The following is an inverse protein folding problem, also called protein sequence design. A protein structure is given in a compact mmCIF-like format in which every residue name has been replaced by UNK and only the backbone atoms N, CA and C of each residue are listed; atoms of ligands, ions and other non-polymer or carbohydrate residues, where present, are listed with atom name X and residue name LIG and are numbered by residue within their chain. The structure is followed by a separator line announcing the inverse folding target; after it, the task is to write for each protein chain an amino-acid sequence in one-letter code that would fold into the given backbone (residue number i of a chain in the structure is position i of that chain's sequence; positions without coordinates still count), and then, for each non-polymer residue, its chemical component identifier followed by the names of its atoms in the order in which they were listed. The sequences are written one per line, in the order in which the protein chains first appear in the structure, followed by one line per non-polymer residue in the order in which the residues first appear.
data_IF_951628424251
#
_entry.id   IF_951628424251
#
_cell.length_a   1.000
_cell.length_b   1.000
_cell.length_c   1.000
_cell.angle_alpha   90.00
_cell.angle_beta   90.00
_cell.angle_gamma   90.00
#
_symmetry.space_group_name_H-M   'P 1'
#
loop_
_entity.id
_entity.type
_entity.pdbx_description
1 polymer ?
#
# COMPACT_ATOMS: atom_id res chain seq x y z
N UNK A 1 -38.85 -19.75 -10.57
CA UNK A 1 -38.09 -18.23 -11.32
C UNK A 1 -39.51 -17.27 -11.53
N UNK A 2 -40.77 -17.65 -10.69
CA UNK A 2 -41.52 -16.72 -10.90
C UNK A 2 -42.20 -15.77 -9.78
N UNK A 3 -40.59 -15.43 -9.01
CA UNK A 3 -41.00 -14.82 -7.69
C UNK A 3 -39.67 -13.35 -7.41
N UNK A 4 -39.52 -12.90 -8.21
CA UNK A 4 -38.57 -11.75 -7.83
C UNK A 4 -38.93 -10.74 -8.98
N UNK A 5 -39.86 -9.59 -9.10
CA UNK A 5 -40.44 -9.08 -9.31
C UNK A 5 -39.58 -7.63 -9.95
N UNK A 6 -39.00 -7.46 -10.98
CA UNK A 6 -37.73 -6.64 -11.97
C UNK A 6 -38.03 -4.75 -11.14
N UNK A 7 -37.34 -4.76 -9.90
CA UNK A 7 -37.98 -3.55 -9.29
C UNK A 7 -37.39 -2.25 -9.81
N UNK A 8 -38.13 -1.74 -10.50
CA UNK A 8 -37.29 -0.67 -11.52
C UNK A 8 -36.86 0.40 -10.40
N UNK A 9 -36.74 0.50 -8.97
CA UNK A 9 -36.31 1.57 -8.64
C UNK A 9 -34.97 0.89 -8.02
N UNK A 10 -34.64 -0.20 -7.76
CA UNK A 10 -33.65 -1.00 -7.64
C UNK A 10 -32.43 -0.85 -8.81
N UNK A 11 -32.96 -1.28 -10.26
CA UNK A 11 -32.77 -1.00 -11.12
C UNK A 11 -31.83 0.73 -11.53
N UNK A 12 -32.67 1.57 -11.45
CA UNK A 12 -32.19 3.17 -11.20
C UNK A 12 -30.96 3.54 -10.21
N UNK A 13 -31.05 2.79 -9.18
CA UNK A 13 -30.31 2.49 -7.95
C UNK A 13 -28.48 2.46 -8.66
N UNK A 14 -28.55 1.03 -8.90
CA UNK A 14 -27.95 0.87 -9.27
C UNK A 14 -27.56 1.33 -10.45
N UNK A 15 -27.81 2.09 -11.42
CA UNK A 15 -27.83 2.23 -12.75
C UNK A 15 -26.67 3.92 -12.48
N UNK A 16 -27.52 4.46 -11.48
CA UNK A 16 -26.66 5.84 -10.94
C UNK A 16 -25.47 5.08 -10.00
N UNK A 17 -25.33 4.73 -8.78
CA UNK A 17 -24.00 4.05 -8.55
C UNK A 17 -22.93 3.97 -9.64
N UNK A 18 -23.24 3.30 -11.11
CA UNK A 18 -22.20 2.80 -11.74
C UNK A 18 -21.97 4.20 -12.70
N UNK A 19 -23.07 5.22 -12.79
CA UNK A 19 -22.58 6.36 -13.66
C UNK A 19 -21.43 7.49 -12.47
N UNK A 20 -21.97 7.21 -11.41
CA UNK A 20 -21.13 7.94 -10.61
C UNK A 20 -19.76 7.28 -10.39
N UNK A 21 -19.74 6.07 -9.85
CA UNK A 21 -18.47 5.20 -10.41
C UNK A 21 -17.43 5.75 -11.42
N UNK A 22 -18.05 5.19 -12.72
CA UNK A 22 -17.49 5.07 -13.80
C UNK A 22 -16.91 6.83 -14.30
N UNK A 23 -17.88 7.65 -13.85
CA UNK A 23 -17.27 9.21 -13.88
C UNK A 23 -16.06 9.69 -13.00
N UNK A 24 -16.70 9.10 -11.46
CA UNK A 24 -15.31 9.25 -10.80
C UNK A 24 -13.97 8.66 -11.42
N UNK A 25 -14.22 7.61 -12.07
CA UNK A 25 -12.87 7.09 -12.55
C UNK A 25 -12.22 7.56 -13.45
N UNK A 26 -13.21 8.09 -14.19
CA UNK A 26 -12.69 8.96 -15.75
C UNK A 26 -11.85 10.39 -15.13
N UNK A 27 -12.69 11.00 -14.14
CA UNK A 27 -11.74 12.09 -13.66
C UNK A 27 -10.65 11.96 -12.83
N UNK A 28 -10.80 11.01 -12.72
CA UNK A 28 -8.95 10.44 -11.30
C UNK A 28 -7.82 10.12 -12.95
N UNK A 29 -8.63 9.17 -14.07
CA UNK A 29 -7.90 8.99 -15.56
C UNK A 29 -7.48 9.71 -16.32
N UNK A 30 -8.39 11.02 -16.26
CA UNK A 30 -8.07 11.98 -16.84
C UNK A 30 -7.31 12.99 -16.32
N UNK A 31 -7.03 12.54 -14.68
CA UNK A 31 -5.90 13.53 -14.46
C UNK A 31 -4.59 13.13 -14.28
N UNK A 32 -4.85 11.45 -14.45
CA UNK A 32 -3.63 10.55 -14.27
C UNK A 32 -2.79 10.73 -15.63
N UNK A 33 -3.28 10.72 -16.62
CA UNK A 33 -3.04 11.27 -17.93
C UNK A 33 -2.77 12.27 -18.43
N UNK A 34 -3.44 13.37 -17.54
CA UNK A 34 -2.82 14.92 -17.87
C UNK A 34 -1.22 15.10 -17.15
N UNK A 35 -1.31 14.46 -15.59
CA UNK A 35 -0.38 13.95 -15.10
C UNK A 35 1.08 13.31 -15.58
N UNK A 36 0.56 12.25 -16.95
CA UNK A 36 1.37 11.58 -17.48
C UNK A 36 1.67 12.59 -18.65
N UNK A 37 1.88 13.56 -19.12
CA UNK A 37 1.82 14.39 -20.50
C UNK A 37 3.76 13.85 -21.12
N UNK A 38 3.73 13.06 -21.70
CA UNK A 38 5.13 12.95 -22.38
C UNK A 38 6.12 13.93 -22.85
N UNK A 39 5.81 15.24 -22.70
CA UNK A 39 6.69 16.91 -23.15
C UNK A 39 6.95 17.46 -21.50
N UNK A 40 7.88 16.91 -20.98
CA UNK A 40 8.99 18.30 -20.35
C UNK A 40 10.03 17.16 -19.64
N UNK A 41 11.13 17.07 -20.73
CA UNK A 41 12.49 16.36 -19.87
C UNK A 41 13.51 16.31 -20.61
N UNK A 42 13.53 17.38 -21.47
CA UNK A 42 14.78 17.21 -22.28
C UNK A 42 15.90 18.49 -22.26
N UNK A 43 15.09 19.24 -20.60
CA UNK A 43 16.46 20.27 -20.38
C UNK A 43 15.59 20.43 -18.95
N UNK A 44 16.40 19.42 -17.79
CA UNK A 44 15.58 20.31 -16.47
C UNK A 44 17.29 18.95 -15.95
N UNK A 45 18.20 20.06 -16.23
CA UNK A 45 19.05 19.95 -15.35
C UNK A 45 18.78 20.88 -14.16
N UNK A 46 18.33 20.46 -13.15
CA UNK A 46 18.51 20.38 -11.11
C UNK A 46 17.44 19.91 -10.72
N UNK A 47 18.15 18.92 -10.05
CA UNK A 47 18.79 18.44 -8.63
C UNK A 47 17.32 18.81 -7.79
N UNK A 48 16.23 18.28 -8.15
CA UNK A 48 15.13 17.83 -6.57
C UNK A 48 15.03 16.52 -7.15
N UNK A 49 15.85 15.52 -7.12
CA UNK A 49 15.61 14.23 -6.70
C UNK A 49 15.22 14.45 -5.06
N UNK A 50 14.39 14.08 -4.72
CA UNK A 50 13.49 14.29 -3.07
C UNK A 50 15.09 13.67 -2.67
N UNK A 51 15.07 13.97 -1.91
CA UNK A 51 16.86 13.55 -0.65
C UNK A 51 17.03 12.65 -0.21
N UNK A 52 18.29 12.25 -1.04
CA UNK A 52 18.37 10.79 -0.58
C UNK A 52 18.01 10.27 1.06
N UNK A 53 18.33 11.34 1.73
CA UNK A 53 17.72 11.85 3.46
C UNK A 53 16.78 11.45 3.62
N UNK A 54 15.61 11.71 2.87
CA UNK A 54 13.95 12.23 3.12
C UNK A 54 13.80 10.69 2.70
N UNK A 55 14.40 9.48 1.93
CA UNK A 55 13.99 8.18 1.91
C UNK A 55 14.27 7.34 2.95
N UNK A 56 15.63 7.75 3.83
CA UNK A 56 15.92 6.83 4.55
C UNK A 56 15.06 7.26 6.32
N UNK A 57 14.83 8.45 6.13
CA UNK A 57 13.93 8.83 7.15
C UNK A 57 12.59 8.33 7.22
N UNK A 58 11.87 8.41 5.59
CA UNK A 58 10.29 7.59 5.72
C UNK A 58 10.61 6.28 6.35
N UNK A 59 11.30 5.30 6.02
CA UNK A 59 11.70 3.70 6.17
C UNK A 59 11.56 3.92 8.12
N UNK A 60 12.59 4.76 8.51
CA UNK A 60 13.11 4.80 10.01
C UNK A 60 11.60 5.31 10.68
N UNK A 61 11.23 6.28 10.16
CA UNK A 61 9.57 6.65 10.41
C UNK A 61 8.48 5.39 10.14
N UNK A 62 8.59 4.39 9.11
CA UNK A 62 7.65 3.27 8.91
C UNK A 62 7.98 2.42 9.79
N UNK A 63 9.29 2.17 9.82
CA UNK A 63 9.43 0.73 11.15
C UNK A 63 8.93 1.52 12.69
N UNK A 64 9.67 2.88 12.98
CA UNK A 64 8.97 3.29 14.35
C UNK A 64 7.40 3.29 14.67
N UNK A 65 6.57 2.98 13.47
CA UNK A 65 5.44 3.26 13.42
C UNK A 65 5.01 2.07 13.59
N UNK A 66 5.41 0.77 12.70
CA UNK A 66 4.88 -0.94 13.07
C UNK A 66 5.64 -0.91 14.72
N UNK A 67 6.68 -0.22 15.43
CA UNK A 67 6.82 -0.93 16.49
C UNK A 67 6.20 -0.52 17.68
N UNK A 68 5.76 0.82 17.59
CA UNK A 68 4.94 1.30 18.10
C UNK A 68 3.63 1.08 18.59
N UNK A 69 3.02 0.73 17.18
CA UNK A 69 2.04 -0.23 17.13
C UNK A 69 2.12 -1.76 18.35
N UNK A 70 3.13 -2.44 17.93
CA UNK A 70 3.52 -3.53 18.17
C UNK A 70 3.21 -3.30 19.75
N UNK A 71 3.92 -2.53 20.38
CA UNK A 71 3.96 -2.52 21.50
C UNK A 71 2.48 -1.75 22.42
N UNK A 72 2.07 -1.09 21.63
CA UNK A 72 0.54 -0.56 21.94
C UNK A 72 -0.34 -1.87 22.21
N UNK A 73 0.19 -2.83 21.02
CA UNK A 73 -1.03 -3.86 20.90
C UNK A 73 -0.83 -4.83 22.15
N UNK A 74 0.76 -4.75 22.80
CA UNK A 74 1.12 -5.87 23.88
C UNK A 74 0.33 -5.85 25.07
N UNK A 75 -0.22 -4.44 25.67
CA UNK A 75 -0.41 -3.69 26.64
C UNK A 75 -2.50 -3.90 26.93
N UNK A 76 -2.07 -4.98 28.15
CA UNK A 76 -3.61 -5.26 28.30
C UNK A 76 -4.32 -3.93 29.20
N UNK A 77 -5.48 -3.52 28.15
CA UNK A 77 -6.02 -2.49 28.74
C UNK A 77 -7.41 -3.14 29.08
N UNK A 78 -8.11 -2.40 30.05
CA UNK A 78 -9.80 -2.80 30.49
C UNK A 78 -10.50 -2.86 28.89
N UNK A 79 -11.68 -3.97 28.80
CA UNK A 79 -12.02 -4.17 27.56
C UNK A 79 -12.50 -2.71 26.86
N UNK A 80 -13.44 -2.02 27.66
CA UNK A 80 -13.51 -1.06 27.15
C UNK A 80 -12.87 0.17 26.01
N UNK A 81 -11.19 0.14 26.95
CA UNK A 81 -10.23 1.19 26.31
C UNK A 81 -9.04 -0.15 25.40
N UNK A 82 -9.60 -1.07 25.53
CA UNK A 82 -9.30 -1.81 23.85
C UNK A 82 -9.59 -1.94 22.83
N UNK A 83 -10.97 -1.55 22.62
CA UNK A 83 -11.16 -1.11 21.46
C UNK A 83 -11.52 0.09 20.91
N UNK A 84 -11.06 0.93 21.28
CA UNK A 84 -10.92 2.63 20.56
C UNK A 84 -9.33 2.13 20.26
N UNK A 85 -8.34 1.28 20.82
CA UNK A 85 -6.98 1.12 20.35
C UNK A 85 -6.77 0.67 19.50
N UNK A 86 -7.57 -0.54 19.18
CA UNK A 86 -7.18 -1.36 18.33
C UNK A 86 -7.68 -0.69 16.79
N UNK A 87 -8.92 0.28 16.88
CA UNK A 87 -8.77 1.39 15.69
C UNK A 87 -7.73 2.31 15.50
N UNK A 88 -6.58 2.79 16.44
CA UNK A 88 -5.66 3.45 16.30
C UNK A 88 -4.45 2.52 15.65
N UNK A 89 -4.00 1.05 16.27
CA UNK A 89 -3.41 0.52 15.88
C UNK A 89 -3.26 0.34 14.59
N UNK A 90 -4.33 -0.30 14.00
CA UNK A 90 -4.70 -0.75 12.38
C UNK A 90 -4.59 0.29 11.66
N UNK A 91 -4.73 1.24 12.08
CA UNK A 91 -4.55 2.73 11.35
C UNK A 91 -2.97 3.27 11.24
N UNK A 92 -2.21 3.02 12.15
CA UNK A 92 -1.00 2.73 12.31
C UNK A 92 -0.02 2.10 11.71
N UNK A 93 -0.63 0.48 11.36
CA UNK A 93 0.34 -0.48 11.44
C UNK A 93 0.26 -0.34 9.62
N UNK A 94 -1.12 0.25 8.74
CA UNK A 94 -1.33 0.15 7.71
C UNK A 94 -0.75 1.21 7.34
N UNK A 95 -0.44 2.38 7.59
CA UNK A 95 0.27 3.71 7.63
C UNK A 95 1.91 3.36 7.39
N UNK A 96 2.50 2.44 8.47
CA UNK A 96 3.69 2.22 8.72
C UNK A 96 4.00 1.20 7.63
N UNK A 97 3.43 0.27 7.15
CA UNK A 97 3.77 -0.47 5.76
C UNK A 97 3.95 -0.48 4.93
N UNK A 98 3.34 0.77 4.06
CA UNK A 98 3.18 1.69 3.56
C UNK A 98 4.13 2.19 3.27
N UNK A 99 4.87 3.39 4.45
CA UNK A 99 6.09 3.75 4.26
C UNK A 99 6.89 3.09 4.17
N UNK A 100 7.05 2.29 4.73
CA UNK A 100 8.15 1.03 4.92
C UNK A 100 8.55 0.54 3.57
N UNK A 101 7.66 -0.33 2.80
CA UNK A 101 7.54 -0.87 1.43
C UNK A 101 8.15 0.27 0.55
N UNK A 102 7.25 1.50 0.46
CA UNK A 102 7.79 2.72 0.03
C UNK A 102 9.41 2.81 -0.16
N UNK A 103 9.45 3.18 1.51
CA UNK A 103 10.94 3.44 1.49
C UNK A 103 11.79 2.48 1.19
N UNK A 104 11.76 1.33 1.36
CA UNK A 104 12.39 0.02 1.65
C UNK A 104 13.17 -0.30 0.15
N UNK A 105 11.91 -0.09 -1.08
CA UNK A 105 12.38 -0.52 -2.14
C UNK A 105 13.36 0.46 -2.97
N UNK A 106 13.27 1.41 -2.10
CA UNK A 106 14.64 2.64 -3.18
C UNK A 106 15.35 2.23 -2.38
N UNK A 107 15.92 1.91 -1.50
CA UNK A 107 16.88 1.32 -0.88
C UNK A 107 17.67 -0.17 -1.88
N UNK A 108 16.61 -1.20 -1.99
CA UNK A 108 17.02 -1.64 -2.20
C UNK A 108 17.63 -1.81 -4.21
N UNK A 109 17.41 -0.63 -4.68
CA UNK A 109 17.51 -0.34 -6.05
C UNK A 109 18.72 0.30 -5.67
N UNK A 110 18.99 1.58 -5.02
CA UNK A 110 20.22 1.94 -4.25
C UNK A 110 21.42 0.94 -4.11
N UNK A 111 21.42 -0.10 -3.23
CA UNK A 111 22.06 -1.04 -3.03
C UNK A 111 22.62 -1.85 -4.36
N UNK A 112 21.42 -2.25 -5.16
CA UNK A 112 21.48 -3.03 -6.71
C UNK A 112 22.39 -2.03 -7.31
N UNK A 113 22.70 -0.66 -7.85
CA UNK A 113 23.26 0.41 -8.44
C UNK A 113 24.28 0.22 -7.79
N UNK A 114 24.52 -0.20 -6.43
CA UNK A 114 26.18 0.28 -6.01
C UNK A 114 26.83 -1.13 -6.26
N UNK A 115 26.18 -2.13 -6.60
CA UNK A 115 26.84 -3.32 -6.81
C UNK A 115 27.66 -2.50 -8.54
N UNK A 116 28.88 -2.37 -8.77
CA UNK A 116 29.67 -1.68 -9.95
C UNK A 116 29.83 -2.66 -11.23
N UNK A 117 29.60 -4.02 -11.42
CA UNK A 117 29.91 -4.78 -12.15
C UNK A 117 28.33 -4.68 -13.22
N UNK A 118 27.81 -4.11 -13.02
CA UNK A 118 25.90 -3.74 -13.45
C UNK A 118 26.46 -2.85 -14.03
N UNK A 119 26.42 -1.55 -12.93
CA UNK A 119 25.42 -0.38 -13.87
C UNK A 119 26.53 0.66 -14.85
N UNK A 120 28.22 0.45 -14.65
CA UNK A 120 28.51 0.89 -15.56
C UNK A 120 29.20 0.32 -17.36
N UNK A 121 28.48 -0.54 -17.58
CA UNK A 121 28.56 -0.87 -19.39
C UNK A 121 26.72 -0.17 -20.16
N UNK A 122 27.29 0.40 -20.96
CA UNK A 122 26.43 1.52 -21.54
C UNK A 122 24.69 0.29 -22.03
N UNK A 123 25.03 -0.75 -21.87
CA UNK A 123 24.31 -1.88 -22.62
C UNK A 123 22.86 -1.84 -20.95
N UNK A 124 23.79 -1.54 -20.17
CA UNK A 124 21.92 -1.92 -19.02
C UNK A 124 21.37 -0.66 -18.25
N UNK A 125 22.06 0.48 -19.05
CA UNK A 125 21.17 1.80 -18.68
C UNK A 125 19.43 1.77 -18.83
N UNK A 126 19.05 1.62 -20.13
CA UNK A 126 17.56 1.41 -19.88
C UNK A 126 17.06 0.42 -19.55
N UNK A 127 17.51 -0.58 -19.15
CA UNK A 127 17.62 -1.44 -17.97
C UNK A 127 16.79 -1.37 -16.74
N UNK A 128 18.01 -0.53 -16.35
CA UNK A 128 18.40 -0.19 -14.95
C UNK A 128 17.19 0.92 -14.44
N UNK A 129 16.99 1.69 -15.73
CA UNK A 129 15.94 2.74 -15.31
C UNK A 129 14.27 2.43 -15.79
N UNK A 130 14.30 1.68 -16.54
CA UNK A 130 12.96 0.57 -17.03
C UNK A 130 12.29 -0.53 -15.41
N UNK A 131 13.37 -0.75 -14.88
CA UNK A 131 13.27 -1.66 -14.00
C UNK A 131 12.87 -0.64 -12.03
N UNK A 132 13.51 0.61 -12.26
CA UNK A 132 13.38 1.37 -10.80
C UNK A 132 11.70 1.81 -11.04
N UNK A 133 10.84 2.32 -12.24
CA UNK A 133 9.88 2.35 -12.41
C UNK A 133 9.03 1.76 -12.06
N UNK A 134 9.41 0.22 -12.77
CA UNK A 134 8.55 -1.14 -12.08
C UNK A 134 8.70 -1.50 -10.95
N UNK A 135 9.97 -1.28 -10.12
CA UNK A 135 10.08 -1.58 -8.71
C UNK A 135 9.43 -0.19 -7.68
N UNK A 136 9.30 1.13 -8.15
CA UNK A 136 8.45 1.96 -7.54
C UNK A 136 7.06 1.66 -7.43
N UNK A 137 6.61 0.91 -8.39
CA UNK A 137 5.13 0.92 -9.06
C UNK A 137 4.25 -0.16 -7.94
N UNK A 138 5.56 -1.34 -8.28
CA UNK A 138 4.94 -2.66 -7.65
C UNK A 138 5.46 -2.39 -5.99
N UNK A 139 5.77 -1.53 -5.31
CA UNK A 139 6.27 -1.71 -4.18
C UNK A 139 4.74 -1.28 -3.86
N UNK A 140 4.08 -0.65 -4.10
CA UNK A 140 2.50 -0.07 -3.18
C UNK A 140 1.95 -1.68 -3.26
N UNK A 141 2.13 -2.25 -4.66
CA UNK A 141 1.34 -3.75 -4.63
C UNK A 141 1.54 -4.86 -3.91
N UNK A 142 2.75 -4.89 -3.46
CA UNK A 142 3.84 -5.68 -2.40
C UNK A 142 3.23 -5.26 -0.77
N UNK A 143 2.86 -3.99 -0.82
CA UNK A 143 2.36 -3.82 0.85
C UNK A 143 1.12 -4.11 0.81
N UNK A 144 0.39 -4.09 -0.24
CA UNK A 144 -1.24 -4.38 -0.23
C UNK A 144 -0.91 -5.74 -0.44
N UNK A 145 0.05 -6.80 -0.75
CA UNK A 145 0.29 -7.95 -0.52
C UNK A 145 0.09 -8.73 1.23
N UNK A 146 1.18 -8.07 1.56
CA UNK A 146 1.55 -7.90 2.68
C UNK A 146 0.02 -8.15 3.93
N UNK A 147 -0.25 -7.05 3.96
CA UNK A 147 -1.81 -6.21 4.55
C UNK A 147 -2.70 -7.54 4.34
N UNK A 148 -2.90 -8.08 3.21
CA UNK A 148 -3.54 -8.87 2.96
C UNK A 148 -3.40 -10.13 3.97
N UNK A 149 -2.07 -10.31 3.66
CA UNK A 149 -1.37 -11.49 4.59
C UNK A 149 -1.76 -12.03 5.53
N UNK A 150 -1.59 -10.42 6.53
CA UNK A 150 -2.03 -10.29 8.15
C UNK A 150 -3.20 -10.65 7.65
N UNK A 151 -4.02 -9.70 7.30
CA UNK A 151 -5.45 -9.98 7.58
C UNK A 151 -5.79 -11.34 7.67
N UNK A 152 -5.15 -12.06 6.94
CA UNK A 152 -5.38 -13.82 6.56
C UNK A 152 -5.40 -14.22 7.66
N UNK A 153 -3.94 -14.13 8.13
CA UNK A 153 -3.46 -14.62 9.10
C UNK A 153 -4.06 -14.53 10.71
N UNK A 154 -4.32 -13.43 11.20
CA UNK A 154 -5.23 -12.89 11.98
C UNK A 154 -6.55 -13.68 11.92
N UNK A 155 -7.24 -13.29 10.71
CA UNK A 155 -8.96 -14.43 10.58
C UNK A 155 -8.62 -15.74 10.94
N UNK A 156 -7.35 -16.55 10.53
CA UNK A 156 -7.18 -17.75 10.52
C UNK A 156 -6.79 -18.10 12.50
N UNK A 157 -6.16 -17.28 13.00
CA UNK A 157 -5.57 -17.43 14.16
C UNK A 157 -6.78 -17.20 15.33
N UNK A 158 -7.82 -16.11 15.07
CA UNK A 158 -9.07 -15.77 15.78
C UNK A 158 -10.02 -17.22 15.42
N UNK A 159 -9.82 -18.17 14.35
CA UNK A 159 -10.82 -19.16 13.94
C UNK A 159 -10.41 -20.35 14.99
N UNK A 160 -8.56 -20.10 14.64
CA UNK A 160 -8.25 -21.29 15.77
C UNK A 160 -8.43 -21.11 16.39
N UNK A 161 -8.35 -19.98 17.43
CA UNK A 161 -8.36 -19.64 18.83
C UNK A 161 -9.98 -19.81 19.34
N UNK A 162 -10.84 -19.77 19.12
CA UNK A 162 -12.21 -20.02 19.03
C UNK A 162 -12.49 -21.55 18.80
N UNK A 163 -12.06 -21.92 17.97
CA UNK A 163 -12.25 -23.47 17.71
C UNK A 163 -11.69 -24.19 19.04
N UNK A 164 -10.56 -24.21 19.46
CA UNK A 164 -9.75 -24.66 20.34
C UNK A 164 -10.43 -24.34 21.72
N UNK A 165 -11.06 -23.32 21.98
CA UNK A 165 -11.70 -22.59 22.91
C UNK A 165 -12.70 -23.31 23.52
N UNK A 166 -13.32 -23.54 22.00
CA UNK A 166 -14.79 -25.03 22.43
C UNK A 166 -14.72 -26.31 22.53
N UNK A 167 -13.53 -26.64 22.15
CA UNK A 167 -13.41 -28.22 22.26
C UNK A 167 -12.10 -28.79 23.49
N UNK A 168 -11.97 -27.16 24.64
CA UNK A 168 -11.40 -27.49 25.91
C UNK A 168 -12.67 -26.69 26.96
N UNK A 169 -14.03 -27.33 26.63
CA UNK A 169 -15.13 -27.58 27.19
C UNK A 169 -16.09 -28.67 27.44
#
# INVERSE_FOLDING_TARGET
LRYYPFDSVAMFITLIIIAVLMGMLLIFNLFSINFQRPITYQHRSDSSVISRWLRYVLIVIGSAALYLGYFIALQQDTTFGAFFKIWIVIGLVIIGTYAFFVGISEIIISILQQVSKVYYHPRYFFVVVGMRVRLKMNAVSLATITLLCTFLIVTLTMTLTTYRDMNHT
#
